data_IF_859154550406
#
_entry.id   IF_859154550406
#
_cell.length_a   1.000
_cell.length_b   1.000
_cell.length_c   1.000
_cell.angle_alpha   90.00
_cell.angle_beta   90.00
_cell.angle_gamma   90.00
#
_symmetry.space_group_name_H-M   'P 1'
#
loop_
_entity.id
_entity.type
_entity.pdbx_description
1 polymer ?
#
# COMPACT_ATOMS: atom_id res chain seq x y z
N UNK A 1 -24.23 3.28 7.13
CA UNK A 1 -23.52 4.13 7.23
C UNK A 1 -22.49 3.52 5.76
N UNK A 2 -22.50 4.81 5.04
CA UNK A 2 -22.00 4.79 3.24
C UNK A 2 -20.51 5.00 3.55
N UNK A 3 -19.58 3.90 3.37
CA UNK A 3 -18.06 3.96 2.99
C UNK A 3 -17.50 4.66 1.82
N UNK A 4 -17.84 5.40 1.93
CA UNK A 4 -18.02 6.61 0.32
C UNK A 4 -16.29 7.09 0.14
N UNK A 5 -15.12 6.26 -0.33
CA UNK A 5 -14.41 6.54 -1.13
C UNK A 5 -14.15 7.06 -2.30
N UNK A 6 -14.08 8.74 -2.25
CA UNK A 6 -14.62 9.19 -3.60
C UNK A 6 -12.90 10.06 -4.14
N UNK A 7 -12.52 8.82 -5.50
CA UNK A 7 -11.53 9.03 -5.88
C UNK A 7 -11.56 10.29 -6.91
N UNK A 8 -11.34 11.19 -7.41
CA UNK A 8 -11.41 12.28 -8.92
C UNK A 8 -10.06 12.06 -9.42
N UNK A 9 -9.90 11.37 -10.10
CA UNK A 9 -9.03 11.91 -11.20
C UNK A 9 -8.89 12.57 -12.27
N UNK A 10 -8.54 13.71 -12.62
CA UNK A 10 -8.63 14.42 -13.45
C UNK A 10 -7.37 14.34 -14.26
N UNK A 11 -7.48 13.94 -15.79
CA UNK A 11 -6.19 13.69 -17.11
C UNK A 11 -6.34 15.15 -17.56
N UNK A 12 -5.50 15.86 -17.51
CA UNK A 12 -5.52 17.18 -18.34
C UNK A 12 -5.00 16.60 -19.96
N UNK A 13 -6.30 16.82 -20.92
CA UNK A 13 -6.42 17.24 -22.14
C UNK A 13 -8.11 17.14 -22.71
N UNK A 14 -8.66 16.37 -22.15
CA UNK A 14 -10.34 16.48 -22.95
C UNK A 14 -10.86 16.50 -21.65
N UNK A 15 -12.02 17.06 -20.85
CA UNK A 15 -12.52 16.64 -19.86
C UNK A 15 -13.30 15.90 -19.28
N UNK A 16 -12.58 14.64 -18.98
CA UNK A 16 -13.04 13.60 -17.93
C UNK A 16 -12.44 13.75 -16.77
N UNK A 17 -13.45 13.56 -15.80
CA UNK A 17 -13.87 13.40 -14.77
C UNK A 17 -14.06 12.37 -14.34
N UNK A 18 -12.88 11.17 -13.72
CA UNK A 18 -13.54 9.79 -13.22
C UNK A 18 -13.76 10.11 -11.80
N UNK A 19 -14.70 9.79 -11.44
CA UNK A 19 -15.28 9.65 -10.17
C UNK A 19 -15.26 7.99 -9.96
N UNK A 20 -14.59 7.75 -8.60
CA UNK A 20 -14.62 6.15 -8.24
C UNK A 20 -15.33 6.56 -6.78
N UNK A 21 -16.10 5.28 -6.94
CA UNK A 21 -17.19 5.27 -5.45
C UNK A 21 -16.40 4.13 -4.96
N UNK A 22 -16.98 3.79 -3.62
CA UNK A 22 -17.27 2.37 -3.01
C UNK A 22 -18.56 2.47 -2.28
N UNK A 23 -18.95 1.75 -3.53
CA UNK A 23 -20.34 0.80 -2.92
C UNK A 23 -20.27 -0.01 -1.27
N UNK A 24 -21.09 -0.03 -0.74
CA UNK A 24 -21.53 -1.45 0.35
C UNK A 24 -21.32 -2.12 0.23
N UNK A 25 -20.88 -2.81 -0.59
CA UNK A 25 -21.11 -4.40 -1.51
C UNK A 25 -19.19 -4.44 -2.16
N UNK A 26 -18.96 -3.17 -1.96
CA UNK A 26 -16.66 -3.12 -1.99
C UNK A 26 -16.69 -3.57 -3.77
N UNK A 27 -17.62 -3.19 -4.30
CA UNK A 27 -17.76 -2.85 -6.18
C UNK A 27 -16.96 -1.55 -6.13
N UNK A 28 -16.23 -1.81 -6.81
CA UNK A 28 -15.76 -0.25 -7.27
C UNK A 28 -16.52 0.45 -8.56
N UNK A 29 -17.55 1.41 -8.56
CA UNK A 29 -17.79 2.23 -9.47
C UNK A 29 -16.99 3.08 -10.11
N UNK A 30 -16.25 3.19 -11.24
CA UNK A 30 -15.91 4.13 -11.97
C UNK A 30 -16.94 5.28 -13.43
N UNK A 31 -17.38 6.51 -12.72
CA UNK A 31 -17.94 7.32 -14.02
C UNK A 31 -16.94 7.88 -14.69
N UNK A 32 -16.46 7.77 -15.77
CA UNK A 32 -16.24 8.70 -17.07
C UNK A 32 -17.11 9.26 -17.68
N UNK A 33 -16.50 10.93 -17.44
CA UNK A 33 -17.64 11.74 -17.63
C UNK A 33 -17.20 12.15 -19.27
N UNK A 34 -17.65 11.84 -19.94
CA UNK A 34 -17.82 12.33 -21.62
C UNK A 34 -18.57 13.87 -21.81
N UNK A 35 -17.89 14.76 -22.53
CA UNK A 35 -18.60 16.12 -23.02
C UNK A 35 -20.61 16.06 -22.75
N UNK A 36 -20.73 14.88 -23.61
CA UNK A 36 -22.41 14.79 -24.05
C UNK A 36 -22.96 14.51 -22.83
N UNK A 37 -24.21 14.68 -22.58
CA UNK A 37 -25.18 14.23 -21.66
C UNK A 37 -25.58 14.24 -20.50
N UNK A 38 -26.73 13.41 -20.08
CA UNK A 38 -26.98 13.80 -18.89
C UNK A 38 -26.18 13.41 -17.46
N UNK A 39 -25.08 12.50 -17.82
CA UNK A 39 -24.13 11.80 -16.66
C UNK A 39 -23.18 13.09 -16.60
N UNK A 40 -23.04 14.24 -17.27
CA UNK A 40 -22.06 15.56 -17.00
C UNK A 40 -22.83 16.56 -15.85
N UNK A 41 -24.59 16.28 -15.55
CA UNK A 41 -25.39 17.11 -14.23
C UNK A 41 -24.74 16.29 -13.03
N UNK A 42 -25.10 14.84 -13.40
CA UNK A 42 -24.47 14.26 -11.68
C UNK A 42 -23.19 14.35 -11.32
N UNK A 43 -22.08 14.14 -12.19
CA UNK A 43 -20.79 14.41 -12.04
C UNK A 43 -20.36 15.89 -11.26
N UNK A 44 -21.11 17.07 -12.10
CA UNK A 44 -21.37 17.63 -11.22
C UNK A 44 -21.47 18.49 -10.03
N UNK A 45 -22.94 17.83 -9.77
CA UNK A 45 -23.37 17.48 -8.32
C UNK A 45 -22.74 16.95 -7.57
N UNK A 46 -21.82 15.39 -7.55
CA UNK A 46 -20.95 14.70 -6.70
C UNK A 46 -19.64 15.63 -6.62
N UNK A 47 -19.10 16.20 -7.68
CA UNK A 47 -18.20 17.26 -7.36
C UNK A 47 -18.20 18.40 -6.59
N UNK A 48 -19.93 18.67 -6.52
CA UNK A 48 -20.00 20.23 -5.61
C UNK A 48 -20.01 19.78 -4.49
N UNK A 49 -20.85 18.42 -4.07
CA UNK A 49 -21.07 17.90 -2.63
C UNK A 49 -19.62 17.69 -2.23
N UNK A 50 -18.72 17.28 -2.99
CA UNK A 50 -17.40 16.80 -2.53
C UNK A 50 -16.63 18.08 -2.38
N UNK A 51 -16.33 19.07 -2.85
CA UNK A 51 -15.99 20.41 -2.23
C UNK A 51 -16.53 21.11 -1.18
N UNK A 52 -17.91 20.76 -1.00
CA UNK A 52 -18.96 21.08 -0.03
C UNK A 52 -18.61 20.32 1.60
N UNK A 53 -17.80 19.22 1.67
CA UNK A 53 -17.16 18.61 2.33
C UNK A 53 -16.39 18.49 2.59
N UNK A 54 -15.35 19.05 1.76
CA UNK A 54 -13.81 19.46 2.17
C UNK A 54 -13.87 20.85 2.73
N UNK A 55 -14.68 21.93 2.29
CA UNK A 55 -14.96 23.08 2.70
C UNK A 55 -15.25 23.03 4.24
N UNK A 56 -16.40 22.08 4.69
CA UNK A 56 -17.22 21.70 5.76
C UNK A 56 -16.12 20.86 6.97
N UNK A 57 -14.86 20.44 6.32
CA UNK A 57 -14.28 20.02 7.45
C UNK A 57 -14.13 18.28 7.38
N UNK A 58 -15.36 17.31 6.87
CA UNK A 58 -15.78 16.26 6.75
C UNK A 58 -14.84 15.37 5.95
N UNK A 59 -14.13 16.03 4.64
CA UNK A 59 -13.43 15.44 3.88
C UNK A 59 -11.72 16.27 3.23
N UNK A 60 -10.56 15.46 3.79
CA UNK A 60 -9.32 15.95 4.00
C UNK A 60 -8.82 15.47 1.92
N UNK A 61 -8.10 16.53 1.12
CA UNK A 61 -7.13 15.89 0.34
C UNK A 61 -6.23 15.82 0.31
N UNK A 62 -5.90 14.55 -0.03
CA UNK A 62 -5.08 13.75 -0.03
C UNK A 62 -3.76 14.41 -0.89
N UNK A 63 -4.31 14.29 -2.27
CA UNK A 63 -3.84 15.10 -3.39
C UNK A 63 -4.74 15.41 -4.33
N UNK A 64 -3.95 15.92 -5.86
CA UNK A 64 -4.72 16.03 -6.82
C UNK A 64 -5.74 15.29 -7.32
N UNK A 65 -7.13 14.98 -6.93
CA UNK A 65 -7.87 13.96 -7.02
C UNK A 65 -8.27 12.62 -6.22
N UNK A 66 -7.81 12.60 -5.29
CA UNK A 66 -7.55 12.02 -4.15
C UNK A 66 -8.24 12.59 -2.56
N UNK A 67 -9.27 11.99 -2.11
CA UNK A 67 -9.82 13.21 -0.83
C UNK A 67 -10.25 11.61 -0.04
N UNK A 68 -9.78 11.82 1.20
CA UNK A 68 -10.35 10.86 2.52
C UNK A 68 -11.07 11.43 3.13
N UNK A 69 -12.16 10.84 4.17
CA UNK A 69 -12.91 11.37 5.32
C UNK A 69 -11.83 11.25 6.68
N UNK A 70 -12.44 11.99 7.80
CA UNK A 70 -11.15 11.64 9.04
C UNK A 70 -11.61 10.98 9.49
N UNK A 71 -12.43 9.74 9.33
CA UNK A 71 -12.36 7.94 9.82
C UNK A 71 -11.41 7.16 8.84
N UNK A 72 -11.40 7.60 7.47
CA UNK A 72 -10.94 7.13 6.83
C UNK A 72 -9.09 7.30 6.85
N UNK A 73 -9.13 8.79 7.56
CA UNK A 73 -7.55 9.14 7.62
C UNK A 73 -6.57 8.47 9.30
N UNK A 74 -8.22 8.22 9.80
CA UNK A 74 -7.70 7.53 11.55
C UNK A 74 -7.65 6.30 11.22
N UNK A 75 -8.11 5.18 10.64
CA UNK A 75 -8.08 3.98 9.43
C UNK A 75 -6.22 3.51 9.42
N UNK A 76 -5.85 2.88 10.33
CA UNK A 76 -4.33 2.33 9.97
C UNK A 76 -3.98 1.70 8.66
N UNK A 77 -4.68 1.39 7.80
CA UNK A 77 -4.59 1.23 5.97
C UNK A 77 -5.58 2.71 5.07
N UNK A 78 -5.23 2.74 4.43
CA UNK A 78 -4.78 4.08 3.31
C UNK A 78 -5.27 3.08 1.93
N UNK A 79 -5.71 3.78 1.16
CA UNK A 79 -5.93 3.18 -0.60
C UNK A 79 -4.18 3.76 -1.33
N UNK A 80 -3.56 2.93 -0.72
CA UNK A 80 -2.53 2.98 -1.21
C UNK A 80 -2.24 2.87 -2.77
N UNK A 81 -3.26 1.69 -3.29
CA UNK A 81 -3.63 1.91 -4.86
C UNK A 81 -3.68 3.08 -5.40
N UNK A 82 -4.70 3.54 -5.02
CA UNK A 82 -5.10 5.16 -5.23
C UNK A 82 -4.22 6.17 -5.66
N UNK A 83 -3.29 6.20 -4.16
CA UNK A 83 -2.07 7.05 -4.18
C UNK A 83 -0.30 6.47 -4.91
N UNK A 84 -0.38 5.58 -5.03
CA UNK A 84 0.96 4.77 -5.73
C UNK A 84 0.60 3.69 -6.15
N UNK A 85 -0.71 3.94 -7.62
CA UNK A 85 -1.13 3.18 -8.77
C UNK A 85 0.25 2.03 -9.11
N UNK A 86 0.01 0.76 -8.71
CA UNK A 86 1.13 -0.27 -8.21
C UNK A 86 2.09 -0.36 -7.55
N UNK A 87 2.18 0.07 -6.45
CA UNK A 87 2.99 0.01 -5.35
C UNK A 87 2.96 -0.86 -4.69
N UNK A 88 3.52 -1.68 -3.79
CA UNK A 88 4.05 -2.75 -3.39
C UNK A 88 4.24 -2.39 -1.87
N UNK A 89 3.17 -2.26 -1.06
CA UNK A 89 3.39 -2.63 0.25
C UNK A 89 4.99 -3.30 1.00
N UNK A 90 5.89 -2.74 1.67
CA UNK A 90 6.90 -3.31 2.16
C UNK A 90 7.29 -3.06 3.37
N UNK A 91 8.74 -3.66 4.20
CA UNK A 91 9.03 -3.53 5.21
C UNK A 91 8.02 -3.33 6.59
N UNK A 92 8.14 -2.21 7.34
CA UNK A 92 7.40 -1.96 8.29
C UNK A 92 6.05 -2.08 8.05
N UNK A 93 5.47 -1.76 6.74
CA UNK A 93 4.00 -1.59 6.62
C UNK A 93 3.87 -3.15 6.36
N UNK A 94 4.56 -3.75 5.57
CA UNK A 94 4.10 -5.33 5.49
C UNK A 94 4.49 -6.09 6.71
N UNK A 95 5.46 -5.84 7.36
CA UNK A 95 5.81 -6.80 8.82
C UNK A 95 4.35 -6.77 9.52
N UNK A 96 4.23 -5.18 9.21
CA UNK A 96 2.89 -5.04 10.98
C UNK A 96 1.49 -5.72 10.56
N UNK A 97 1.28 -5.95 8.61
CA UNK A 97 0.27 -6.62 7.90
C UNK A 97 0.15 -8.26 8.60
N UNK A 98 1.51 -8.35 8.26
CA UNK A 98 1.56 -9.99 8.78
C UNK A 98 2.08 -10.27 9.95
N UNK A 99 2.10 -9.72 11.22
CA UNK A 99 2.16 -9.45 12.56
C UNK A 99 3.66 -10.03 12.54
N UNK A 100 4.80 -9.38 12.03
CA UNK A 100 6.01 -9.81 11.96
C UNK A 100 6.97 -8.74 12.83
N UNK A 101 6.29 -7.65 12.91
CA UNK A 101 6.75 -6.55 14.12
C UNK A 101 5.65 -5.96 15.17
N UNK A 102 6.14 -5.56 15.86
CA UNK A 102 5.21 -4.75 17.43
C UNK A 102 5.61 -3.42 16.82
N UNK A 103 6.52 -3.63 16.11
CA UNK A 103 6.59 -1.96 15.84
C UNK A 103 5.62 -0.90 14.70
N UNK A 104 4.75 0.23 15.21
CA UNK A 104 4.01 1.16 14.50
C UNK A 104 4.59 1.53 13.51
N UNK A 105 4.09 1.66 11.75
CA UNK A 105 5.14 2.26 10.81
C UNK A 105 4.76 3.96 11.02
N UNK A 106 5.67 4.51 10.96
CA UNK A 106 5.10 6.06 11.44
C UNK A 106 5.08 6.73 9.67
N UNK A 107 5.52 5.82 8.53
CA UNK A 107 5.32 6.29 7.31
C UNK A 107 4.54 4.87 6.66
N UNK A 108 4.11 4.97 5.09
CA UNK A 108 3.70 3.44 4.79
C UNK A 108 4.78 3.34 4.06
N UNK A 109 5.65 2.46 3.99
CA UNK A 109 6.31 2.19 3.29
C UNK A 109 5.77 0.91 2.07
N UNK A 110 6.40 1.93 0.62
CA UNK A 110 6.17 1.26 -0.34
C UNK A 110 7.05 1.06 -1.54
N UNK A 111 7.32 -0.14 -2.16
CA UNK A 111 7.92 -0.81 -2.96
C UNK A 111 7.08 -0.10 -4.39
N UNK A 112 8.16 0.31 -5.11
CA UNK A 112 8.00 0.75 -6.94
C UNK A 112 9.19 -0.17 -7.61
N UNK A 113 8.77 0.33 -8.67
CA UNK A 113 10.15 -0.20 -10.00
C UNK A 113 10.84 1.01 -10.24
N UNK A 114 12.13 0.61 -10.27
CA UNK A 114 13.24 1.98 -10.50
C UNK A 114 13.15 2.38 -11.27
N UNK A 115 13.43 3.68 -11.28
CA UNK A 115 12.93 4.96 -12.34
C UNK A 115 11.33 5.54 -12.50
N UNK A 116 10.26 4.92 -11.80
CA UNK A 116 9.56 5.56 -11.57
C UNK A 116 9.25 6.87 -10.83
N UNK A 117 9.11 7.86 -11.36
CA UNK A 117 8.69 9.13 -10.91
C UNK A 117 7.26 9.09 -9.81
N UNK A 118 7.05 9.53 -9.09
CA UNK A 118 5.81 9.77 -8.62
C UNK A 118 5.59 11.08 -7.60
N UNK A 119 4.85 11.45 -7.56
CA UNK A 119 4.40 12.74 -6.78
C UNK A 119 3.71 12.05 -5.63
N UNK A 120 4.48 12.13 -4.75
CA UNK A 120 3.52 11.69 -3.05
C UNK A 120 2.70 13.30 -2.62
N UNK A 121 1.66 12.73 -1.51
CA UNK A 121 0.72 13.63 -1.24
C UNK A 121 2.07 14.10 0.13
N UNK A 122 1.31 15.18 0.67
CA UNK A 122 2.11 15.86 1.99
C UNK A 122 1.59 14.90 3.28
N UNK A 123 0.23 14.10 3.06
CA UNK A 123 0.12 13.08 4.02
C UNK A 123 -1.32 12.41 3.48
N UNK A 124 -1.38 11.09 3.66
CA UNK A 124 -0.14 10.50 4.85
C UNK A 124 1.53 10.29 4.41
N UNK A 125 2.15 10.04 5.36
CA UNK A 125 3.59 10.07 4.63
C UNK A 125 3.93 8.90 4.02
N UNK A 126 4.56 8.92 3.48
CA UNK A 126 5.04 7.49 2.34
C UNK A 126 6.38 7.56 2.30
N UNK A 127 6.74 6.34 2.26
CA UNK A 127 8.30 6.32 2.10
C UNK A 127 8.46 5.38 0.73
N UNK A 128 9.14 5.98 -0.44
CA UNK A 128 9.01 5.36 -1.52
C UNK A 128 10.30 4.24 -0.97
N UNK A 129 10.18 3.04 -1.67
CA UNK A 129 11.94 1.96 -1.61
C UNK A 129 11.50 1.54 -2.79
N UNK A 130 12.47 2.08 -4.33
CA UNK A 130 12.93 2.19 -5.38
C UNK A 130 13.60 0.24 -5.41
N UNK A 131 12.76 0.00 -6.36
CA UNK A 131 13.68 -1.70 -6.25
C UNK A 131 13.90 -2.25 -7.63
N UNK A 132 14.79 -2.97 -8.25
CA UNK A 132 14.84 -3.41 -9.85
C UNK A 132 13.87 -4.54 -10.22
N UNK A 133 13.54 -4.24 -11.60
CA UNK A 133 12.25 -5.05 -11.78
C UNK A 133 12.71 -6.26 -11.80
N UNK A 134 13.52 -7.02 -11.86
CA UNK A 134 14.04 -8.36 -11.43
C UNK A 134 13.71 -8.89 -10.31
N UNK A 135 13.43 -8.04 -8.95
CA UNK A 135 13.29 -7.85 -7.80
C UNK A 135 12.63 -7.93 -7.42
N UNK A 136 11.43 -7.22 -8.26
CA UNK A 136 10.12 -6.21 -7.59
C UNK A 136 8.79 -7.36 -7.37
N UNK A 137 8.73 -8.20 -8.52
CA UNK A 137 8.06 -8.98 -8.76
C UNK A 137 7.44 -10.50 -7.81
N UNK A 138 9.19 -10.39 -7.04
CA UNK A 138 9.06 -11.67 -6.36
C UNK A 138 8.23 -11.45 -5.05
N UNK A 139 7.36 -12.60 -5.27
CA UNK A 139 6.77 -12.17 -3.48
C UNK A 139 5.86 -11.42 -3.20
N UNK A 140 5.01 -10.84 -4.75
CA UNK A 140 4.23 -9.69 -4.20
C UNK A 140 2.53 -10.84 -4.29
N UNK A 141 1.68 -10.13 -3.18
CA UNK A 141 0.13 -10.89 -3.12
C UNK A 141 -0.77 -9.84 -3.01
N UNK A 142 -1.71 -10.08 -3.69
CA UNK A 142 -3.08 -9.22 -3.28
C UNK A 142 -3.44 -9.52 -1.68
N UNK A 143 -3.56 -8.74 -1.28
CA UNK A 143 -4.33 -9.14 -0.28
C UNK A 143 -6.34 -7.99 0.19
N UNK A 144 -6.75 -8.12 1.33
CA UNK A 144 -7.64 -7.36 1.22
C UNK A 144 -7.62 -6.89 2.90
N UNK A 145 -7.21 -5.62 3.11
CA UNK A 145 -6.88 -5.29 4.21
C UNK A 145 -8.02 -4.41 4.58
N UNK A 146 -8.98 -4.24 5.50
CA UNK A 146 -9.61 -2.84 5.93
C UNK A 146 -10.83 -2.78 4.55
N UNK A 147 -11.05 -3.30 4.09
CA UNK A 147 -11.49 -3.42 2.23
C UNK A 147 -10.92 -2.91 1.41
N UNK A 148 -9.83 -2.66 1.42
CA UNK A 148 -8.76 -1.90 0.53
C UNK A 148 -8.14 -3.45 -0.20
N UNK A 149 -8.24 -3.51 -1.62
CA UNK A 149 -7.58 -3.99 -2.10
C UNK A 149 -6.10 -3.70 -2.19
N UNK A 150 -4.80 -4.09 -1.86
CA UNK A 150 -3.36 -3.67 -1.45
C UNK A 150 -2.80 -5.00 -2.39
N UNK A 151 -1.75 -4.65 -2.68
CA UNK A 151 -0.54 -5.19 -3.09
C UNK A 151 0.76 -5.27 -2.19
N UNK A 152 1.34 -6.22 -1.86
CA UNK A 152 1.72 -6.44 -0.49
C UNK A 152 2.68 -7.49 -0.62
N UNK A 153 4.15 -7.36 -0.04
CA UNK A 153 4.89 -8.70 -0.34
C UNK A 153 4.60 -9.93 0.92
N UNK A 154 4.27 -10.76 0.36
CA UNK A 154 4.33 -12.20 1.67
C UNK A 154 4.98 -12.23 2.18
N UNK A 155 5.06 -13.08 3.38
CA UNK A 155 5.93 -13.09 4.57
C UNK A 155 7.32 -13.73 4.07
N UNK A 156 7.57 -14.55 3.45
CA UNK A 156 8.64 -15.17 2.72
C UNK A 156 9.73 -13.64 2.42
N UNK A 157 8.84 -13.21 1.68
CA UNK A 157 9.66 -11.89 1.54
C UNK A 157 10.40 -10.81 1.78
N UNK A 158 9.74 -10.66 2.70
CA UNK A 158 9.54 -10.33 4.37
C UNK A 158 10.44 -10.24 4.96
N UNK A 159 10.51 -11.32 5.02
CA UNK A 159 12.04 -12.34 6.22
C UNK A 159 13.25 -11.86 5.88
N UNK A 160 13.22 -11.94 3.83
CA UNK A 160 14.17 -11.78 2.52
C UNK A 160 14.80 -9.91 3.03
N UNK A 161 13.78 -9.37 3.01
CA UNK A 161 14.48 -8.02 3.16
C UNK A 161 14.40 -7.66 4.65
N UNK A 162 13.63 -8.12 5.57
CA UNK A 162 14.81 -7.23 7.21
C UNK A 162 16.02 -7.94 6.71
N UNK A 163 16.81 -8.96 6.66
CA UNK A 163 17.61 -9.50 6.40
C UNK A 163 18.67 -8.56 5.70
N UNK A 164 18.15 -8.18 4.58
CA UNK A 164 18.61 -7.20 3.68
C UNK A 164 19.32 -5.93 3.97
N UNK A 165 18.08 -5.54 4.89
CA UNK A 165 18.47 -3.99 5.36
C UNK A 165 18.46 -3.96 6.30
N UNK A 166 18.35 -5.13 7.47
CA UNK A 166 18.93 -5.25 9.00
C UNK A 166 19.99 -3.85 9.12
N UNK A 167 21.23 -3.58 8.20
CA UNK A 167 21.64 -2.49 9.11
C UNK A 167 21.15 -0.91 8.82
N UNK A 168 20.02 -1.32 8.25
CA UNK A 168 19.48 0.74 8.07
C UNK A 168 18.20 0.54 9.38
N UNK A 169 17.58 -0.87 9.33
CA UNK A 169 16.59 -1.30 10.04
C UNK A 169 16.54 -1.22 11.56
N UNK A 170 17.97 -1.89 12.06
CA UNK A 170 18.79 -2.21 12.84
C UNK A 170 18.50 -3.91 13.16
N UNK A 171 19.46 -4.41 14.32
CA UNK A 171 19.45 -5.70 14.19
C UNK A 171 18.30 -6.83 14.98
N UNK A 172 18.02 -5.66 15.89
CA UNK A 172 17.34 -6.13 16.94
C UNK A 172 15.43 -6.39 16.21
N UNK A 173 15.43 -5.27 15.42
CA UNK A 173 14.27 -5.24 14.48
C UNK A 173 14.23 -6.39 13.21
N UNK A 174 15.51 -6.84 12.54
CA UNK A 174 15.68 -7.85 11.71
C UNK A 174 15.44 -9.54 12.60
N UNK A 175 16.07 -9.28 13.78
CA UNK A 175 16.05 -10.63 14.50
C UNK A 175 14.47 -10.58 15.09
N UNK A 176 13.89 -9.78 15.48
CA UNK A 176 12.24 -10.04 15.79
C UNK A 176 11.70 -10.56 14.40
N UNK A 177 11.50 -9.66 13.45
CA UNK A 177 11.06 -10.36 11.95
C UNK A 177 11.55 -11.76 11.69
N UNK A 178 12.48 -12.28 11.81
CA UNK A 178 13.11 -13.36 11.82
C UNK A 178 12.10 -14.44 12.69
N UNK A 179 12.14 -14.36 14.49
CA UNK A 179 12.03 -14.68 14.78
C UNK A 179 10.25 -15.11 14.86
N UNK A 180 9.33 -13.69 15.15
CA UNK A 180 7.98 -14.05 14.27
C UNK A 180 7.46 -14.91 13.57
N UNK A 181 8.13 -14.83 11.97
CA UNK A 181 7.88 -15.53 11.07
C UNK A 181 8.25 -16.95 11.25
N UNK A 182 9.66 -17.16 12.17
CA UNK A 182 9.54 -18.94 12.26
C UNK A 182 8.44 -19.02 13.53
N UNK A 183 8.35 -19.09 14.27
CA UNK A 183 6.99 -19.09 15.13
C UNK A 183 5.45 -19.27 14.41
N UNK A 184 5.51 -18.81 13.21
CA UNK A 184 4.18 -19.07 12.78
C UNK A 184 3.99 -20.02 12.18
N UNK A 185 2.91 -20.69 12.47
CA UNK A 185 2.36 -22.48 12.11
C UNK A 185 2.38 -22.35 10.34
N UNK A 186 1.74 -21.58 9.80
CA UNK A 186 1.86 -21.56 8.32
C UNK A 186 3.33 -20.94 7.58
N UNK A 187 4.64 -20.82 7.88
CA UNK A 187 5.48 -20.50 7.70
C UNK A 187 6.24 -21.92 6.26
N UNK A 188 6.88 -21.00 5.12
CA UNK A 188 7.37 -22.02 4.11
C UNK A 188 8.55 -21.51 4.23
N UNK A 189 9.54 -22.74 4.51
CA UNK A 189 10.89 -22.23 4.62
C UNK A 189 11.56 -22.72 3.10
N UNK A 190 10.92 -23.47 2.48
CA UNK A 190 11.27 -23.66 0.88
C UNK A 190 10.99 -22.68 0.32
N UNK A 191 10.20 -21.74 0.41
CA UNK A 191 10.14 -21.02 -0.22
C UNK A 191 10.96 -19.70 0.08
N UNK A 192 11.33 -19.75 1.93
CA UNK A 192 11.74 -18.43 2.19
C UNK A 192 13.60 -18.63 1.53
N UNK A 193 13.81 -20.06 1.42
CA UNK A 193 15.16 -20.36 1.00
C UNK A 193 15.28 -20.02 -0.08
N UNK A 194 14.23 -19.95 -1.29
CA UNK A 194 14.35 -19.71 -2.78
C UNK A 194 14.43 -18.37 -2.99
N UNK A 195 13.51 -17.69 -2.16
CA UNK A 195 13.61 -16.32 -2.12
C UNK A 195 15.01 -15.31 -1.86
N UNK A 196 15.75 -16.48 -0.85
CA UNK A 196 17.10 -15.82 0.10
C UNK A 196 17.88 -15.94 -1.44
N UNK A 197 17.76 -17.03 -2.11
CA UNK A 197 18.95 -17.04 -2.94
C UNK A 197 18.93 -15.88 -3.71
N UNK A 198 17.62 -16.09 -4.77
CA UNK A 198 16.80 -15.15 -5.72
C UNK A 198 17.37 -13.49 -5.15
N UNK A 199 16.97 -13.03 -3.81
CA UNK A 199 17.43 -11.72 -3.22
C UNK A 199 18.82 -11.69 -2.83
N UNK A 200 19.49 -12.67 -2.98
CA UNK A 200 21.48 -12.71 -2.53
C UNK A 200 21.55 -12.98 -0.94
N UNK A 201 20.30 -13.29 -0.22
CA UNK A 201 20.83 -12.96 1.36
C UNK A 201 20.95 -14.36 1.94
N UNK A 202 20.57 -15.46 1.58
CA UNK A 202 20.90 -16.62 1.76
C UNK A 202 21.72 -17.08 2.67
N UNK A 203 23.04 -16.53 3.10
CA UNK A 203 24.10 -16.87 3.75
C UNK A 203 23.97 -16.38 4.62
N UNK A 204 23.32 -14.88 5.25
CA UNK A 204 23.11 -14.35 6.26
C UNK A 204 21.92 -14.69 7.10
N UNK A 205 20.82 -15.25 6.22
CA UNK A 205 19.05 -15.91 7.00
C UNK A 205 19.40 -17.49 7.18
N UNK A 206 20.33 -17.76 6.61
CA UNK A 206 21.00 -18.94 7.68
C UNK A 206 21.73 -19.03 9.06
N UNK A 207 22.63 -17.86 9.11
CA UNK A 207 22.81 -17.71 10.08
C UNK A 207 22.03 -17.44 11.41
N UNK A 208 21.01 -16.43 11.14
CA UNK A 208 20.34 -16.14 11.95
C UNK A 208 19.08 -17.62 12.50
N UNK A 209 18.74 -18.02 11.42
CA UNK A 209 17.88 -19.56 11.56
C UNK A 209 18.68 -20.58 12.74
N UNK A 210 20.18 -20.84 12.16
CA UNK A 210 20.74 -21.85 13.06
C UNK A 210 20.83 -21.04 14.37
N UNK A 211 20.47 -20.06 14.62
CA UNK A 211 20.91 -19.60 16.62
C UNK A 211 19.77 -20.11 16.83
N UNK A 212 18.52 -20.35 16.24
CA UNK A 212 16.64 -20.51 16.64
C UNK A 212 16.63 -21.87 16.31
N UNK A 213 16.76 -22.55 15.71
CA UNK A 213 16.95 -23.95 15.81
C UNK A 213 17.67 -24.76 16.62
#
# INVERSE_FOLDING_TARGET
>A
FLNNQTTIRNKCSNFVHKIKYKGMEGKRYSNSFTSSGMVKEEGRAAYYKLLDSVRDGDTVRIKRGVYATAEQLADTMIDVEAIVPGGVLCLFSAWNVHGLTTSLPQAYHVAVKRGRKITLPTFPKIELHHITDTMFDIGVEELVVSGYHIHIYNKERCVCDAVKYRNKIGMDVCSEVVNNYISQPDRNLSLLMDYADKLRVRRILEQYIAIKL
#
